data_IF_974991454257
#
_entry.id   IF_974991454257
#
_cell.length_a   1.000
_cell.length_b   1.000
_cell.length_c   1.000
_cell.angle_alpha   90.00
_cell.angle_beta   90.00
_cell.angle_gamma   90.00
#
_symmetry.space_group_name_H-M   'P 1'
#
loop_
_entity.id
_entity.type
_entity.pdbx_description
1 polymer ?
#
# COMPACT_ATOMS: atom_id res chain seq x y z
N UNK A 1 -5.78 11.16 -6.41
CA UNK A 1 -6.30 11.38 -4.95
C UNK A 1 -5.43 11.97 -4.08
N UNK A 2 -4.93 13.54 -3.89
CA UNK A 2 -3.70 13.69 -2.97
C UNK A 2 -3.66 13.73 -1.20
N UNK A 3 -2.78 12.94 -0.88
CA UNK A 3 -2.75 12.92 0.56
C UNK A 3 -1.33 13.56 0.92
N UNK A 4 -1.50 14.54 1.76
CA UNK A 4 -0.45 15.07 2.30
C UNK A 4 -0.02 14.75 3.24
N UNK A 5 1.34 14.10 3.28
CA UNK A 5 2.58 13.29 4.46
C UNK A 5 2.16 14.74 5.08
N UNK A 6 3.11 14.19 6.48
CA UNK A 6 3.27 15.01 7.86
C UNK A 6 4.76 16.19 7.71
N UNK A 7 5.47 16.13 6.03
CA UNK A 7 6.18 17.17 5.77
C UNK A 7 5.92 18.27 4.98
N UNK A 8 4.16 18.30 4.56
CA UNK A 8 3.15 19.06 3.40
C UNK A 8 4.19 19.22 2.06
N UNK A 9 4.78 18.23 1.73
CA UNK A 9 5.55 17.58 0.59
C UNK A 9 3.97 16.69 -0.50
N UNK A 10 3.27 17.30 -1.29
CA UNK A 10 2.56 16.57 -1.99
C UNK A 10 3.62 15.54 -2.57
N UNK A 11 2.75 13.96 -2.04
CA UNK A 11 3.79 13.17 -2.85
C UNK A 11 2.52 12.62 -3.76
N UNK A 12 2.59 12.45 -5.17
CA UNK A 12 1.99 11.66 -5.94
C UNK A 12 1.49 10.21 -5.12
N UNK A 13 0.44 10.01 -4.66
CA UNK A 13 -0.24 8.51 -4.65
C UNK A 13 -0.46 8.43 -5.59
N UNK A 14 0.74 7.21 -6.48
CA UNK A 14 -0.27 6.50 -8.01
C UNK A 14 -0.70 5.46 -7.54
N UNK A 15 -1.85 5.27 -7.60
CA UNK A 15 -2.81 3.65 -7.33
C UNK A 15 -2.17 3.31 -8.01
N UNK A 16 -1.53 2.04 -8.54
CA UNK A 16 -1.18 1.20 -9.05
C UNK A 16 -2.00 -0.16 -9.18
N UNK A 17 -2.96 -0.67 -8.60
CA UNK A 17 -3.43 -1.85 -8.76
C UNK A 17 -4.54 -1.87 -8.04
N UNK A 18 -6.23 -2.10 -8.31
CA UNK A 18 -6.34 -2.98 -7.39
C UNK A 18 -7.14 -4.58 -7.55
N UNK A 19 -7.39 -4.86 -6.10
CA UNK A 19 -7.97 -6.39 -6.15
C UNK A 19 -9.08 -6.50 -5.18
N UNK A 20 -10.20 -7.17 -5.51
CA UNK A 20 -11.33 -7.16 -4.72
C UNK A 20 -11.58 -6.19 -4.08
N UNK A 21 -11.77 -4.94 -4.61
CA UNK A 21 -12.36 -3.66 -4.04
C UNK A 21 -11.26 -3.40 -2.66
N UNK A 22 -10.76 -3.57 -2.88
CA UNK A 22 -9.01 -2.75 -2.36
C UNK A 22 -7.79 -2.02 -3.32
N UNK A 23 -7.71 -0.73 -3.11
CA UNK A 23 -6.85 -0.42 -3.47
C UNK A 23 -5.25 -0.46 -3.23
N UNK A 24 -4.56 -0.42 -3.85
CA UNK A 24 -3.05 -0.37 -3.71
C UNK A 24 -2.04 1.01 -4.18
N UNK A 25 -1.15 1.40 -3.36
CA UNK A 25 -0.47 2.94 -4.02
C UNK A 25 0.85 2.36 -3.82
N UNK A 26 1.58 3.13 -4.70
CA UNK A 26 3.20 2.97 -4.88
C UNK A 26 3.47 4.26 -4.91
N UNK A 27 4.51 4.20 -4.24
CA UNK A 27 5.38 5.67 -3.69
C UNK A 27 6.97 5.39 -3.59
N UNK A 28 7.95 6.38 -4.26
CA UNK A 28 9.11 6.14 -4.35
C UNK A 28 9.86 6.75 -2.89
N UNK A 29 10.88 6.15 -2.13
CA UNK A 29 11.54 6.29 -0.69
C UNK A 29 12.33 5.67 -0.59
N UNK A 30 13.59 7.01 -0.38
CA UNK A 30 15.03 6.73 0.00
C UNK A 30 15.25 5.30 -1.10
N UNK A 31 15.25 5.17 -2.04
CA UNK A 31 16.17 5.22 -3.27
C UNK A 31 14.96 3.59 -3.27
N UNK A 32 13.79 2.96 -2.62
CA UNK A 32 13.09 2.38 -2.71
C UNK A 32 11.57 2.22 -3.43
N UNK A 33 10.88 1.12 -3.82
CA UNK A 33 9.86 1.66 -4.48
C UNK A 33 8.86 0.76 -3.45
N UNK A 34 7.69 1.16 -2.72
CA UNK A 34 6.97 0.90 -2.05
C UNK A 34 5.58 0.49 -2.40
N UNK A 35 4.64 -0.28 -2.08
CA UNK A 35 3.54 -0.68 -2.32
C UNK A 35 2.69 -0.86 -1.20
N UNK A 36 1.73 -0.02 -0.96
CA UNK A 36 0.86 -0.06 0.17
C UNK A 36 -0.45 -0.13 -0.12
N UNK A 37 -1.36 -0.47 0.75
CA UNK A 37 -2.78 -0.44 1.02
C UNK A 37 -3.40 0.96 0.77
N UNK A 38 -4.02 1.92 0.52
CA UNK A 38 -4.48 3.28 0.16
C UNK A 38 -5.25 3.78 1.60
N UNK A 39 -6.27 2.87 2.16
CA UNK A 39 -6.90 3.03 3.44
C UNK A 39 -6.28 3.09 4.08
N UNK A 40 -5.70 1.89 4.27
CA UNK A 40 -4.85 1.37 5.55
C UNK A 40 -3.48 2.09 6.42
N UNK A 41 -2.85 2.66 4.72
CA UNK A 41 -1.56 2.48 4.62
C UNK A 41 -0.73 1.50 4.54
N UNK A 42 -1.33 0.29 4.95
CA UNK A 42 -0.22 -0.88 5.41
C UNK A 42 0.77 -0.88 4.08
N UNK A 43 2.24 -1.25 4.42
CA UNK A 43 3.16 -1.80 3.58
C UNK A 43 2.82 -2.99 3.05
N UNK A 44 3.06 -2.86 2.26
CA UNK A 44 2.52 -4.64 1.58
C UNK A 44 3.90 -5.10 1.26
N UNK A 45 4.47 -4.27 0.33
CA UNK A 45 5.78 -4.89 -0.16
C UNK A 45 7.29 -2.97 -0.29
N UNK A 46 8.39 -3.62 -0.40
CA UNK A 46 9.15 -2.94 -0.61
C UNK A 46 10.14 -3.28 -1.65
N UNK A 47 10.90 -2.72 -2.28
CA UNK A 47 11.90 -3.65 -3.73
C UNK A 47 12.76 -2.34 -4.01
N UNK A 48 13.91 -2.31 -4.56
CA UNK A 48 14.38 -1.22 -5.39
C UNK A 48 14.26 -0.80 -6.89
N UNK A 49 13.59 -2.31 -7.73
CA UNK A 49 12.88 -2.08 -8.60
C UNK A 49 11.17 -2.13 -8.74
N UNK A 50 11.09 -1.54 -9.31
CA UNK A 50 8.97 -0.47 -9.66
C UNK A 50 8.48 -1.94 -10.25
N UNK A 51 8.77 -2.69 -11.32
CA UNK A 51 8.15 -3.54 -12.03
C UNK A 51 8.14 -4.86 -10.60
N UNK A 52 9.29 -5.16 -9.86
CA UNK A 52 9.11 -6.45 -9.00
C UNK A 52 8.32 -5.88 -7.64
N UNK A 53 8.52 -5.07 -7.14
CA UNK A 53 7.57 -4.06 -6.46
C UNK A 53 5.86 -4.69 -6.37
N UNK A 54 5.29 -4.50 -7.66
CA UNK A 54 4.15 -4.49 -7.85
C UNK A 54 4.07 -5.89 -8.13
N UNK A 55 4.55 -6.24 -8.74
CA UNK A 55 4.34 -8.49 -9.31
C UNK A 55 4.58 -8.47 -7.72
N UNK A 56 5.43 -9.05 -7.20
CA UNK A 56 5.16 -9.30 -5.67
C UNK A 56 4.12 -8.59 -4.73
N UNK A 57 4.25 -7.48 -5.02
CA UNK A 57 2.61 -7.19 -4.27
C UNK A 57 1.24 -7.57 -4.14
N UNK A 58 1.44 -7.90 -6.00
CA UNK A 58 -0.16 -8.49 -6.66
C UNK A 58 -0.26 -9.97 -6.31
N UNK A 59 1.26 -10.49 -6.05
CA UNK A 59 1.01 -12.33 -6.14
C UNK A 59 1.05 -12.40 -4.59
N UNK A 60 1.37 -11.09 -3.40
CA UNK A 60 0.76 -11.91 -1.75
C UNK A 60 -0.63 -11.43 -1.90
N UNK A 61 -0.96 -10.51 -1.69
CA UNK A 61 -2.02 -10.09 -1.91
C UNK A 61 -3.34 -11.42 -2.41
N UNK A 62 -2.92 -11.57 -3.55
CA UNK A 62 -3.69 -12.79 -4.74
C UNK A 62 -3.57 -14.09 -3.45
N UNK A 63 -2.39 -14.22 -3.05
CA UNK A 63 -1.90 -16.08 -2.53
C UNK A 63 -2.58 -15.54 -0.77
N UNK A 64 -2.84 -14.70 -0.31
CA UNK A 64 -2.54 -14.68 1.29
C UNK A 64 -3.88 -13.49 1.49
N UNK A 65 -4.91 -13.49 0.62
CA UNK A 65 -6.44 -12.10 0.67
C UNK A 65 -6.38 -12.52 1.99
N UNK A 66 -7.33 -13.33 2.45
CA UNK A 66 -7.52 -13.26 3.94
C UNK A 66 -6.98 -13.07 5.06
N UNK A 67 -5.38 -13.18 4.74
CA UNK A 67 -4.45 -12.51 5.71
C UNK A 67 -4.75 -11.44 6.02
N UNK A 68 -4.08 -11.04 4.59
CA UNK A 68 -4.36 -9.22 4.34
C UNK A 68 -5.88 -8.52 5.17
N UNK A 69 -7.25 -9.04 4.88
CA UNK A 69 -8.05 -8.33 4.97
C UNK A 69 -8.02 -8.55 6.61
N UNK A 70 -8.27 -9.30 7.48
CA UNK A 70 -7.79 -9.76 8.42
C UNK A 70 -6.50 -8.58 9.30
N UNK A 71 -5.66 -8.19 8.44
CA UNK A 71 -4.46 -7.50 9.24
C UNK A 71 -4.76 -5.92 8.67
N UNK A 72 -5.99 -5.35 7.86
CA UNK A 72 -6.52 -4.21 7.30
C UNK A 72 -7.73 -4.02 8.62
N UNK A 73 -8.37 -5.10 9.09
CA UNK A 73 -9.60 -4.82 9.83
C UNK A 73 -8.92 -4.69 11.60
N UNK A 74 -7.43 -5.10 11.99
CA UNK A 74 -7.13 -5.15 12.89
C UNK A 74 -6.48 -3.28 12.97
N UNK A 75 -5.99 -3.23 11.87
CA UNK A 75 -5.18 -1.59 12.21
C UNK A 75 -6.63 -0.92 11.56
N UNK A 76 -7.75 -1.15 11.44
CA UNK A 76 -8.51 -0.43 12.19
C UNK A 76 -9.20 -0.07 12.69
N UNK A 77 -9.34 -0.89 13.77
CA UNK A 77 -9.71 -1.05 15.29
C UNK A 77 -8.98 -0.80 16.31
N UNK A 78 -7.68 -0.05 15.70
CA UNK A 78 -6.46 0.59 16.44
C UNK A 78 -6.12 1.91 16.60
N UNK A 79 -7.07 2.36 15.41
CA UNK A 79 -7.25 4.15 15.66
C UNK A 79 -8.09 4.84 16.26
N UNK A 80 -8.17 5.42 17.56
CA UNK A 80 -8.41 5.74 18.24
C UNK A 80 -9.51 6.86 17.59
N UNK A 81 -10.94 6.86 18.18
CA UNK A 81 -11.87 8.20 17.85
C UNK A 81 -11.57 9.47 17.82
#
# INVERSE_FOLDING_TARGET
MKVANEFGKLSLVNPVFQYQGYEFFIAHYQGRWTVSDIVSGARIVRDTRYKRAVKYAKGLIEKHFDRYVAMVERLRQEEPA
#
